data_IF_906534476458
#
_entry.id   IF_906534476458
#
_cell.length_a   1.000
_cell.length_b   1.000
_cell.length_c   1.000
_cell.angle_alpha   90.00
_cell.angle_beta   90.00
_cell.angle_gamma   90.00
#
_symmetry.space_group_name_H-M   'P 1'
#
loop_
_entity.id
_entity.type
_entity.pdbx_description
1 polymer ?
#
# COMPACT_ATOMS: atom_id res chain seq x y z
N UNK A 1 -4.81 -36.08 7.31
CA UNK A 1 -4.84 -35.06 8.22
C UNK A 1 -4.01 -33.89 7.83
N UNK A 2 -4.20 -33.28 6.99
CA UNK A 2 -2.60 -31.94 6.35
C UNK A 2 -3.36 -31.01 6.16
N UNK A 3 -3.80 -29.89 6.76
CA UNK A 3 -4.46 -28.72 6.93
C UNK A 3 -3.43 -27.79 7.71
N UNK A 4 -2.38 -27.94 7.71
CA UNK A 4 -1.53 -26.71 8.25
C UNK A 4 -0.32 -26.13 7.45
N UNK A 5 -0.93 -25.70 6.12
CA UNK A 5 -0.30 -24.68 5.70
C UNK A 5 -1.33 -23.85 5.73
N UNK A 6 -2.14 -22.85 6.49
CA UNK A 6 -2.66 -21.95 6.14
C UNK A 6 -0.97 -20.69 6.28
N UNK A 7 -1.43 -20.41 5.25
CA UNK A 7 -0.14 -19.14 4.74
C UNK A 7 0.43 -18.30 5.82
N UNK A 8 2.00 -18.03 5.58
CA UNK A 8 2.58 -17.29 6.48
C UNK A 8 1.75 -16.12 5.79
N UNK A 9 1.20 -15.58 6.19
CA UNK A 9 0.35 -13.95 6.39
C UNK A 9 1.73 -12.80 6.66
N UNK A 10 2.31 -12.47 5.22
CA UNK A 10 3.40 -11.33 5.39
C UNK A 10 2.26 -9.79 6.44
N UNK A 11 2.43 -9.76 7.42
CA UNK A 11 2.43 -8.66 8.04
C UNK A 11 3.60 -7.53 8.60
N UNK A 12 4.10 -6.45 8.33
CA UNK A 12 5.15 -6.05 8.82
C UNK A 12 5.38 -5.64 9.97
N UNK A 13 6.00 -6.01 10.38
CA UNK A 13 6.33 -5.92 12.10
C UNK A 13 5.75 -4.29 12.37
N UNK A 14 4.83 -3.83 13.43
CA UNK A 14 4.40 -2.60 13.78
C UNK A 14 3.20 -2.75 12.86
N UNK A 15 2.35 -3.71 12.32
CA UNK A 15 1.26 -2.96 11.72
C UNK A 15 0.13 -4.46 12.32
N UNK A 16 0.47 -5.42 13.00
CA UNK A 16 0.09 -6.05 13.42
C UNK A 16 -1.47 -6.42 13.84
N UNK A 17 -2.25 -4.79 14.13
CA UNK A 17 -3.82 -5.07 14.45
C UNK A 17 -3.87 -3.87 13.32
N UNK A 18 -3.33 -3.70 12.24
CA UNK A 18 -3.36 -2.85 11.00
C UNK A 18 -4.85 -3.83 10.13
N UNK A 19 -5.68 -3.62 9.30
CA UNK A 19 -6.53 -4.62 8.74
C UNK A 19 -6.98 -3.54 7.51
N UNK A 20 -7.16 -4.58 6.41
CA UNK A 20 -7.99 -3.59 5.11
C UNK A 20 -9.34 -3.77 5.48
N UNK A 21 -10.14 -2.74 5.42
CA UNK A 21 -11.48 -1.92 5.73
C UNK A 21 -11.92 -3.01 4.27
N UNK A 22 -13.31 -3.38 4.88
CA UNK A 22 -14.33 -4.46 4.20
C UNK A 22 -15.31 -3.46 3.21
N UNK A 23 -15.50 -2.51 4.05
CA UNK A 23 -16.63 -1.47 3.52
C UNK A 23 -16.23 0.09 2.96
N UNK A 24 -15.20 -0.09 2.73
CA UNK A 24 -14.72 1.15 2.44
C UNK A 24 -13.92 1.62 0.45
N UNK A 25 -14.06 2.57 0.48
CA UNK A 25 -13.16 2.87 -1.32
C UNK A 25 -11.67 3.97 -0.36
N UNK A 26 -10.45 3.54 -1.43
CA UNK A 26 -9.76 4.47 -1.47
C UNK A 26 -8.96 4.35 -2.79
N UNK A 27 -8.80 5.66 -3.29
CA UNK A 27 -7.92 5.15 -4.36
C UNK A 27 -6.25 6.07 -4.26
N UNK A 28 -5.36 5.53 -5.19
CA UNK A 28 -3.80 6.13 -4.82
C UNK A 28 -3.38 6.22 -6.20
N UNK A 29 -2.29 7.46 -6.39
CA UNK A 29 -1.44 7.54 -7.31
C UNK A 29 0.02 7.10 -7.42
N UNK A 30 0.70 6.09 -8.28
CA UNK A 30 1.99 5.66 -7.52
C UNK A 30 2.98 6.34 -8.95
N UNK A 31 3.87 7.23 -8.54
CA UNK A 31 4.62 8.04 -9.39
C UNK A 31 5.72 7.73 -9.12
N UNK A 32 6.34 8.42 -9.89
CA UNK A 32 8.11 8.15 -9.82
C UNK A 32 8.30 9.80 -10.92
N UNK A 33 9.54 10.45 -10.53
CA UNK A 33 9.92 11.56 -11.19
C UNK A 33 8.83 12.64 -11.80
N UNK A 34 7.38 12.36 -11.08
CA UNK A 34 5.91 13.33 -11.36
C UNK A 34 5.13 12.42 -12.63
N UNK A 35 6.03 11.65 -12.75
CA UNK A 35 5.90 10.85 -13.89
C UNK A 35 4.49 9.67 -13.41
N UNK A 36 3.71 9.00 -13.95
CA UNK A 36 2.59 8.41 -13.47
C UNK A 36 3.23 6.89 -13.89
N UNK A 37 2.98 5.86 -12.18
CA UNK A 37 3.40 4.67 -13.07
C UNK A 37 1.98 3.85 -13.20
N UNK A 38 1.26 3.95 -12.09
CA UNK A 38 0.01 3.27 -11.66
C UNK A 38 -0.62 3.29 -10.62
N UNK A 39 -1.75 3.02 -10.59
CA UNK A 39 -3.06 3.40 -9.22
C UNK A 39 -3.44 1.79 -8.64
N UNK A 40 -3.35 2.41 -7.04
CA UNK A 40 -3.52 1.37 -5.90
C UNK A 40 -5.14 1.64 -5.60
N UNK A 41 -5.79 0.73 -5.65
CA UNK A 41 -6.85 0.85 -5.04
C UNK A 41 -7.46 -0.07 -4.18
N UNK A 42 -8.16 0.51 -3.45
CA UNK A 42 -9.17 -0.36 -2.45
C UNK A 42 -10.58 -0.39 -2.73
N UNK A 43 -11.22 -1.72 -2.66
CA UNK A 43 -12.86 -1.70 -3.01
C UNK A 43 -12.95 -2.86 -2.61
N UNK A 44 -14.58 -2.92 -1.65
CA UNK A 44 -14.41 -3.97 -0.96
C UNK A 44 -13.61 -5.06 -0.11
N UNK A 45 -12.72 -4.49 0.52
CA UNK A 45 -11.66 -5.29 0.96
C UNK A 45 -10.97 -6.27 0.45
N UNK A 46 -10.59 -5.16 -0.70
CA UNK A 46 -9.57 -5.92 -1.94
C UNK A 46 -8.75 -5.04 -2.64
N UNK A 47 -7.60 -4.86 -2.42
CA UNK A 47 -6.79 -4.19 -2.84
C UNK A 47 -6.43 -4.58 -4.39
N UNK A 48 -6.29 -3.90 -5.13
CA UNK A 48 -6.17 -3.78 -6.65
C UNK A 48 -4.95 -2.86 -6.90
N UNK A 49 -3.75 -3.04 -7.84
CA UNK A 49 -2.96 -2.65 -7.92
C UNK A 49 -2.57 -2.54 -9.92
N UNK A 50 -2.63 -1.71 -10.29
CA UNK A 50 -2.50 -1.44 -11.88
C UNK A 50 -1.61 -0.20 -12.79
N UNK A 51 -0.87 -0.92 -13.55
CA UNK A 51 0.28 -0.11 -14.21
C UNK A 51 -0.89 0.95 -15.20
N UNK A 52 -0.03 2.36 -15.43
CA UNK A 52 -0.90 3.36 -16.25
C UNK A 52 -0.64 2.78 -17.25
N UNK A 53 -1.39 3.16 -18.93
CA UNK A 53 -1.21 2.63 -20.02
C UNK A 53 0.12 3.31 -20.51
N UNK A 54 0.24 4.40 -20.42
CA UNK A 54 1.56 5.41 -20.38
C UNK A 54 2.79 4.47 -19.87
N UNK A 55 2.65 3.94 -18.76
CA UNK A 55 3.79 3.02 -17.86
C UNK A 55 4.05 1.99 -19.13
N UNK A 56 2.89 1.53 -19.15
CA UNK A 56 2.95 0.34 -20.30
C UNK A 56 3.60 0.26 -21.38
N UNK A 57 3.35 1.59 -22.43
CA UNK A 57 3.85 2.06 -23.21
C UNK A 57 5.28 2.51 -23.31
N UNK A 58 5.82 3.41 -22.55
CA UNK A 58 7.08 3.67 -22.32
C UNK A 58 8.44 3.16 -21.66
N UNK A 59 7.65 2.41 -20.54
CA UNK A 59 8.59 2.14 -19.68
C UNK A 59 10.03 2.63 -19.33
N UNK A 60 9.75 3.99 -19.11
CA UNK A 60 11.08 4.46 -18.33
C UNK A 60 11.55 4.33 -17.14
N UNK A 61 11.42 3.00 -16.74
CA UNK A 61 12.07 2.51 -15.26
C UNK A 61 11.96 1.21 -15.30
N UNK A 62 12.18 0.57 -14.15
CA UNK A 62 12.45 -1.10 -14.19
C UNK A 62 10.57 -1.23 -13.50
N UNK A 63 10.02 -2.04 -14.04
CA UNK A 63 8.61 -2.10 -12.89
C UNK A 63 8.78 -2.53 -11.12
N UNK A 64 8.24 -2.12 -10.73
CA UNK A 64 8.06 -2.46 -9.00
C UNK A 64 8.27 -3.90 -8.68
N UNK A 65 9.34 -4.13 -8.13
CA UNK A 65 9.83 -5.29 -7.65
C UNK A 65 8.82 -6.59 -7.78
N UNK A 66 7.44 -5.97 -6.53
CA UNK A 66 6.31 -6.89 -6.25
C UNK A 66 5.43 -7.41 -7.60
N UNK A 67 5.48 -6.21 -8.71
CA UNK A 67 4.60 -5.84 -9.22
C UNK A 67 5.48 -6.42 -10.83
N UNK A 68 5.99 -7.44 -11.55
CA UNK A 68 7.22 -7.45 -12.22
C UNK A 68 6.23 -7.57 -14.30
N UNK A 69 5.17 -8.11 -13.66
CA UNK A 69 4.45 -7.80 -14.66
C UNK A 69 3.57 -6.41 -14.88
N UNK A 70 3.52 -5.50 -16.13
CA UNK A 70 2.75 -4.07 -16.26
C UNK A 70 2.05 -4.39 -16.66
N UNK A 71 1.37 -5.97 -17.59
CA UNK A 71 -0.04 -6.00 -18.34
C UNK A 71 -1.22 -6.60 -16.58
N UNK A 72 -0.34 -7.02 -15.96
CA UNK A 72 -1.54 -7.81 -14.96
C UNK A 72 -1.98 -7.03 -13.90
N UNK A 73 -3.19 -7.00 -13.69
CA UNK A 73 -3.72 -6.33 -12.66
C UNK A 73 -3.98 -6.86 -11.34
N UNK A 74 -3.35 -6.67 -10.45
CA UNK A 74 -2.82 -7.60 -8.54
C UNK A 74 -4.23 -7.38 -8.18
N UNK A 75 -4.09 -8.42 -7.43
CA UNK A 75 -5.53 -8.30 -7.04
C UNK A 75 -4.90 -8.89 -5.49
N UNK A 76 -5.50 -8.32 -4.21
CA UNK A 76 -5.12 -8.98 -2.46
C UNK A 76 -5.83 -8.68 -1.80
N UNK A 77 -6.07 -9.40 -1.03
CA UNK A 77 -7.02 -9.15 0.22
C UNK A 77 -5.99 -8.33 1.62
N UNK A 78 -4.82 -8.45 1.52
CA UNK A 78 -3.98 -7.45 2.17
C UNK A 78 -3.15 -6.33 1.34
N UNK A 79 -2.70 -5.47 1.75
CA UNK A 79 -1.83 -4.31 1.27
C UNK A 79 -0.22 -5.25 1.21
N UNK A 80 0.29 -5.13 0.04
CA UNK A 80 1.43 -5.53 -0.57
C UNK A 80 2.86 -4.58 0.46
N UNK A 81 3.85 -5.76 0.47
CA UNK A 81 5.16 -5.24 1.17
C UNK A 81 5.34 -3.86 0.81
N UNK A 82 5.58 -3.23 -0.78
CA UNK A 82 6.06 -2.63 -1.15
C UNK A 82 5.28 -0.97 -0.43
N UNK A 83 3.90 -1.25 -0.71
CA UNK A 83 3.23 -0.28 -0.06
C UNK A 83 3.15 0.06 1.29
N UNK A 84 3.02 -1.07 2.12
CA UNK A 84 2.63 -1.51 3.31
C UNK A 84 4.25 -0.65 4.57
N UNK A 85 5.28 -0.71 3.85
CA UNK A 85 6.33 -0.84 4.64
C UNK A 85 6.77 0.63 4.53
N UNK A 86 5.78 1.78 4.25
CA UNK A 86 5.92 3.05 4.00
C UNK A 86 4.92 3.30 4.74
N UNK A 87 4.37 2.89 5.84
CA UNK A 87 3.42 3.15 7.29
C UNK A 87 5.16 2.44 8.27
N UNK A 88 4.76 3.62 9.30
CA UNK A 88 6.12 3.86 10.06
C UNK A 88 5.07 2.97 11.33
N UNK A 89 6.34 2.12 12.31
CA UNK A 89 5.46 1.10 13.30
C UNK A 89 4.80 2.00 14.07
N UNK A 90 3.30 1.45 13.92
CA UNK A 90 2.36 2.27 15.19
C UNK A 90 2.82 2.49 16.41
N UNK A 91 3.43 2.00 17.17
CA UNK A 91 4.20 1.96 18.32
C UNK A 91 5.47 3.00 18.90
N UNK A 92 5.24 3.99 17.92
CA UNK A 92 6.39 4.77 18.54
C UNK A 92 5.38 6.20 18.73
N UNK A 93 5.79 6.48 19.43
CA UNK A 93 5.08 7.83 20.60
C UNK A 93 4.69 8.58 19.50
N UNK A 94 5.65 9.19 18.69
CA UNK A 94 5.24 10.76 17.76
C UNK A 94 3.94 10.28 16.61
N UNK A 95 4.17 9.21 16.57
CA UNK A 95 2.92 8.53 15.23
C UNK A 95 1.49 7.59 16.51
N UNK A 96 1.72 7.55 17.29
CA UNK A 96 0.86 6.91 18.26
C UNK A 96 -0.26 9.01 18.38
N UNK A 97 0.76 9.46 19.04
CA UNK A 97 0.13 11.14 19.41
C UNK A 97 -0.08 11.46 18.05
N UNK A 98 0.45 11.25 17.23
CA UNK A 98 -0.41 11.99 15.87
C UNK A 98 -1.76 11.18 15.27
N UNK A 99 -1.59 10.11 15.18
CA UNK A 99 -2.55 9.23 15.75
C UNK A 99 -4.37 10.03 16.09
N UNK A 100 -3.97 9.84 17.36
CA UNK A 100 -4.96 10.34 18.33
C UNK A 100 -5.21 12.01 17.95
N UNK A 101 -4.41 12.89 18.05
CA UNK A 101 -4.95 13.82 17.30
C UNK A 101 -5.81 14.02 16.07
N UNK A 102 -5.05 13.72 15.05
CA UNK A 102 -5.87 13.65 13.78
C UNK A 102 -7.41 12.38 13.85
N UNK A 103 -7.62 11.66 15.38
CA UNK A 103 -8.56 10.79 15.17
C UNK A 103 -8.50 10.14 13.88
N UNK A 104 -7.30 9.14 13.39
CA UNK A 104 -7.11 8.43 12.75
C UNK A 104 -7.07 6.85 13.17
N UNK A 105 -8.22 6.27 12.97
CA UNK A 105 -8.23 4.75 13.30
C UNK A 105 -6.85 3.79 13.01
N UNK A 106 -5.91 3.57 14.01
CA UNK A 106 -4.73 2.72 13.80
C UNK A 106 -5.51 1.27 13.00
N UNK A 107 -6.46 0.67 13.09
CA UNK A 107 -6.73 -0.53 12.64
C UNK A 107 -7.01 -0.14 10.79
N UNK A 108 -7.46 0.41 10.26
CA UNK A 108 -7.36 1.06 9.04
C UNK A 108 -6.28 1.40 8.63
N UNK A 109 -5.69 0.53 7.62
CA UNK A 109 -4.54 0.17 6.73
C UNK A 109 -4.65 1.26 5.61
N UNK A 110 -5.60 1.96 5.14
CA UNK A 110 -5.77 2.63 4.26
C UNK A 110 -5.73 3.96 4.80
N UNK A 111 -6.41 4.23 6.04
CA UNK A 111 -6.58 5.81 6.44
C UNK A 111 -4.66 5.76 6.78
N UNK A 112 -4.28 4.81 7.64
CA UNK A 112 -2.63 4.64 7.64
C UNK A 112 -1.39 5.21 6.44
N UNK A 113 -1.83 4.53 5.27
CA UNK A 113 -1.24 4.46 4.04
C UNK A 113 -1.54 5.75 3.96
N UNK A 114 -2.94 6.84 3.87
CA UNK A 114 -3.25 7.45 3.00
C UNK A 114 -2.14 9.00 4.05
N UNK A 115 -1.95 8.30 5.38
CA UNK A 115 -1.33 9.19 5.75
C UNK A 115 0.12 9.38 5.92
N UNK A 116 0.57 8.48 5.76
CA UNK A 116 2.24 8.42 6.03
C UNK A 116 3.07 7.20 4.44
N UNK A 117 2.12 7.24 4.12
CA UNK A 117 2.52 6.42 3.00
C UNK A 117 3.03 6.99 1.62
N UNK A 118 2.96 8.63 1.80
CA UNK A 118 3.53 9.96 0.76
C UNK A 118 4.44 9.66 -0.03
N UNK A 119 5.74 9.81 1.40
CA UNK A 119 7.03 9.75 0.89
C UNK A 119 7.85 8.78 1.68
N UNK A 120 9.20 8.24 1.60
CA UNK A 120 10.09 7.08 2.18
C UNK A 120 11.65 7.61 1.73
N UNK A 121 12.50 7.37 2.59
CA UNK A 121 13.77 7.41 2.35
C UNK A 121 14.47 6.41 1.59
N UNK A 122 13.99 5.30 1.23
CA UNK A 122 14.57 4.44 1.17
C UNK A 122 13.94 3.68 -0.71
N UNK A 123 13.23 4.68 -1.15
CA UNK A 123 12.48 4.36 -2.35
C UNK A 123 11.97 6.07 -3.18
N UNK A 124 12.19 6.26 -4.43
CA UNK A 124 11.99 7.46 -5.04
C UNK A 124 10.62 7.63 -5.35
N UNK A 125 9.86 6.69 -5.07
CA UNK A 125 8.42 6.71 -5.83
C UNK A 125 7.13 7.09 -4.60
N UNK A 126 6.62 8.04 -4.81
CA UNK A 126 5.48 8.87 -3.84
C UNK A 126 4.50 8.11 -4.42
N UNK A 127 3.43 7.56 -3.40
CA UNK A 127 1.78 7.12 -3.02
C UNK A 127 1.33 8.28 -2.28
N UNK A 128 0.19 8.59 -3.20
CA UNK A 128 -0.26 10.16 -3.38
C UNK A 128 -1.89 9.59 -3.21
N UNK A 129 -2.61 10.02 -2.09
CA UNK A 129 -3.86 9.87 -2.31
C UNK A 129 -4.40 10.50 -3.04
N UNK A 130 -5.43 9.90 -4.13
CA UNK A 130 -6.70 10.59 -5.11
C UNK A 130 -7.78 11.54 -4.39
#
# INVERSE_FOLDING_TARGET
MLEKIKSLVYRPLGLEEALTPQKKKAAFVVTYENKLIGRLELENGEWKFAYSERFKETRFIAPLFDFPDVTRNYISKELWPFFAGRIPGLKQPEIEQTLEKEGIDKKDIALLLARFGKRTITNPFIVERE
#
